data_IF_522347750560
#
_entry.id   IF_522347750560
#
_cell.length_a   1.000
_cell.length_b   1.000
_cell.length_c   1.000
_cell.angle_alpha   90.00
_cell.angle_beta   90.00
_cell.angle_gamma   90.00
#
_symmetry.space_group_name_H-M   'P 1'
#
loop_
_entity.id
_entity.type
_entity.pdbx_description
1 polymer ?
#
# COMPACT_ATOMS: atom_id res chain seq x y z
N UNK A 1 -10.81 -14.43 -1.17
CA UNK A 1 -8.84 -13.72 -1.18
C UNK A 1 -9.17 -12.54 -2.04
N UNK A 2 -8.76 -11.51 -1.08
CA UNK A 2 -8.78 -10.08 -1.70
C UNK A 2 -8.25 -9.88 -3.08
N UNK A 3 -8.91 -9.28 -3.93
CA UNK A 3 -7.89 -8.93 -5.02
C UNK A 3 -6.96 -7.64 -4.94
N UNK A 4 -6.02 -7.95 -4.58
CA UNK A 4 -4.87 -7.06 -3.94
C UNK A 4 -4.28 -6.08 -5.00
N UNK A 5 -4.23 -7.07 -6.58
CA UNK A 5 -3.39 -6.69 -7.53
C UNK A 5 -4.57 -5.23 -8.37
N UNK A 6 -6.19 -5.71 -8.17
CA UNK A 6 -6.84 -4.72 -8.46
C UNK A 6 -6.88 -3.47 -7.58
N UNK A 7 -6.83 -3.62 -6.08
CA UNK A 7 -6.50 -2.60 -5.16
C UNK A 7 -5.30 -1.90 -5.14
N UNK A 8 -3.78 -2.41 -5.65
CA UNK A 8 -2.67 -1.70 -5.93
C UNK A 8 -3.27 -1.08 -7.70
N UNK A 9 -3.78 -1.45 -8.44
CA UNK A 9 -4.12 -0.78 -9.70
C UNK A 9 -5.15 0.61 -9.24
N UNK A 10 -6.11 0.46 -8.47
CA UNK A 10 -6.82 1.30 -7.78
C UNK A 10 -6.08 2.54 -7.03
N UNK A 11 -5.27 2.11 -6.28
CA UNK A 11 -4.62 2.94 -5.63
C UNK A 11 -3.61 3.85 -6.36
N UNK A 12 -2.76 3.07 -6.98
CA UNK A 12 -2.12 3.91 -7.79
C UNK A 12 -2.81 5.01 -8.70
N UNK A 13 -3.76 4.79 -9.35
CA UNK A 13 -4.67 5.41 -10.20
C UNK A 13 -5.27 6.88 -9.48
N UNK A 14 -5.53 6.66 -8.60
CA UNK A 14 -6.19 7.78 -7.45
C UNK A 14 -5.33 8.61 -7.20
N UNK A 15 -5.86 9.72 -6.62
CA UNK A 15 -4.93 10.98 -6.50
C UNK A 15 -4.49 10.48 -4.65
N UNK A 16 -3.58 11.73 -4.31
CA UNK A 16 -3.08 11.33 -2.63
C UNK A 16 -4.35 11.35 -1.72
N UNK A 17 -5.30 11.73 -1.97
CA UNK A 17 -6.58 12.10 -1.31
C UNK A 17 -6.78 12.32 0.11
N UNK A 18 -5.59 13.15 0.30
CA UNK A 18 -5.38 13.69 1.45
C UNK A 18 -6.55 15.10 2.18
N UNK A 19 -7.36 14.02 2.90
CA UNK A 19 -8.80 15.28 3.23
C UNK A 19 -8.50 16.58 3.62
N UNK A 20 -7.35 16.42 4.66
CA UNK A 20 -7.20 17.70 5.16
C UNK A 20 -6.66 19.07 4.38
N UNK A 21 -6.03 18.54 3.42
CA UNK A 21 -5.00 19.71 2.54
C UNK A 21 -6.10 19.67 0.52
N UNK A 22 -6.71 18.37 0.60
CA UNK A 22 -7.03 18.16 -1.00
C UNK A 22 -8.04 19.32 -1.14
N UNK A 23 -8.80 19.82 -0.12
CA UNK A 23 -9.20 20.62 -0.75
C UNK A 23 -8.58 22.35 -0.71
N UNK A 24 -8.66 22.72 -1.92
CA UNK A 24 -8.51 24.64 -2.39
C UNK A 24 -9.77 24.99 -2.27
N UNK A 25 -10.09 25.89 -1.57
CA UNK A 25 -11.42 26.68 -2.15
C UNK A 25 -10.88 27.87 -2.98
N UNK A 26 -11.56 27.26 -4.14
CA UNK A 26 -10.89 28.88 -5.54
C UNK A 26 -11.89 30.01 -5.23
N UNK A 27 -11.93 31.04 -4.40
CA UNK A 27 -12.66 32.43 -4.91
C UNK A 27 -13.97 32.28 -4.27
N UNK A 28 -14.92 33.42 -4.53
CA UNK A 28 -16.53 33.32 -4.55
C UNK A 28 -16.94 33.28 -5.57
N UNK A 29 -17.90 32.76 -6.17
CA UNK A 29 -18.90 32.46 -7.16
C UNK A 29 -19.43 31.29 -7.88
N UNK A 30 -19.89 30.98 -9.06
CA UNK A 30 -20.34 29.91 -9.64
C UNK A 30 -19.43 29.65 -11.21
N UNK A 31 -19.30 28.36 -11.16
CA UNK A 31 -18.49 27.86 -12.43
C UNK A 31 -19.31 27.16 -13.14
N UNK A 32 -19.38 26.77 -14.74
CA UNK A 32 -20.30 25.42 -15.00
C UNK A 32 -19.46 24.28 -15.09
N UNK A 33 -19.96 23.46 -14.66
CA UNK A 33 -19.81 22.32 -14.27
C UNK A 33 -18.45 21.28 -15.10
N UNK A 34 -17.62 20.76 -14.98
CA UNK A 34 -16.13 20.83 -16.16
C UNK A 34 -16.61 19.48 -16.41
N UNK A 35 -17.69 18.44 -15.78
CA UNK A 35 -17.83 17.11 -15.96
C UNK A 35 -18.94 17.15 -16.84
N UNK A 36 -19.81 17.62 -16.74
CA UNK A 36 -21.32 17.68 -17.53
C UNK A 36 -21.43 18.76 -18.54
N UNK A 37 -20.50 19.23 -19.13
CA UNK A 37 -20.24 20.58 -20.01
C UNK A 37 -21.23 21.09 -19.74
N UNK A 38 -21.51 22.25 -18.45
CA UNK A 38 -22.22 23.13 -18.11
C UNK A 38 -24.15 22.78 -18.17
N UNK A 39 -24.19 21.86 -17.90
CA UNK A 39 -25.55 21.60 -17.58
C UNK A 39 -25.84 21.56 -16.15
N UNK A 40 -25.06 22.30 -15.42
CA UNK A 40 -25.12 22.64 -13.83
C UNK A 40 -23.88 23.26 -13.12
N UNK A 41 -24.19 24.70 -12.40
CA UNK A 41 -23.42 25.49 -11.55
C UNK A 41 -22.73 24.77 -10.59
N UNK A 42 -21.29 25.05 -10.08
CA UNK A 42 -21.00 24.97 -9.10
C UNK A 42 -20.25 26.08 -8.59
N UNK A 43 -20.85 25.80 -7.12
CA UNK A 43 -20.46 27.22 -6.11
C UNK A 43 -19.13 26.84 -6.06
N UNK A 44 -18.04 28.40 -6.43
CA UNK A 44 -16.22 28.15 -6.16
C UNK A 44 -15.95 27.99 -4.53
N UNK A 45 -16.50 28.28 -3.76
CA UNK A 45 -16.46 28.40 -2.16
C UNK A 45 -16.74 27.10 -2.07
N UNK A 46 -18.32 26.41 -1.81
CA UNK A 46 -18.04 25.49 -1.06
C UNK A 46 -18.14 24.02 -1.91
N UNK A 47 -18.75 24.26 -3.20
CA UNK A 47 -19.13 22.98 -4.18
C UNK A 47 -17.63 22.40 -5.47
N UNK A 48 -16.59 23.61 -5.83
CA UNK A 48 -15.78 23.38 -6.66
C UNK A 48 -14.54 23.16 -5.51
N UNK A 49 -14.55 21.74 -6.13
CA UNK A 49 -13.67 20.60 -5.36
C UNK A 49 -12.25 20.50 -6.31
N UNK A 50 -11.39 21.45 -5.90
CA UNK A 50 -9.92 21.31 -6.43
C UNK A 50 -9.34 20.34 -5.39
N UNK A 51 -9.42 19.18 -5.30
CA UNK A 51 -9.42 17.73 -4.65
C UNK A 51 -7.65 17.19 -5.15
N UNK A 52 -6.87 17.82 -4.68
CA UNK A 52 -5.75 17.05 -5.06
C UNK A 52 -5.26 17.88 -6.26
N UNK A 53 -5.68 19.13 -6.85
CA UNK A 53 -5.74 19.73 -8.18
C UNK A 53 -6.57 19.13 -9.13
N UNK A 54 -7.55 18.40 -8.82
CA UNK A 54 -8.55 17.48 -9.56
C UNK A 54 -10.34 17.80 -9.40
N UNK A 55 -11.18 18.32 -9.99
CA UNK A 55 -12.67 18.69 -10.30
C UNK A 55 -13.17 17.24 -9.67
N UNK A 56 -12.77 16.68 -8.58
CA UNK A 56 -13.49 16.03 -7.42
C UNK A 56 -14.06 16.03 -6.14
N UNK A 57 -14.92 15.51 -5.56
CA UNK A 57 -15.15 16.35 -4.68
C UNK A 57 -15.59 14.51 -3.53
N UNK A 58 -15.32 14.80 -2.25
CA UNK A 58 -15.55 13.77 -1.08
C UNK A 58 -15.92 14.23 -0.38
N UNK A 59 -17.41 14.00 0.14
CA UNK A 59 -17.99 14.68 1.22
C UNK A 59 -18.16 13.19 2.24
N UNK A 60 -18.18 13.53 3.21
CA UNK A 60 -18.75 12.92 4.61
C UNK A 60 -19.66 12.91 5.29
N UNK A 61 -21.25 12.51 4.95
CA UNK A 61 -22.19 12.56 5.89
C UNK A 61 -23.04 11.79 6.43
N UNK A 62 -22.87 12.05 7.81
CA UNK A 62 -24.17 11.05 8.47
C UNK A 62 -23.88 12.00 10.14
N UNK A 63 -24.20 11.00 11.10
CA UNK A 63 -24.07 11.29 12.41
C UNK A 63 -23.67 10.29 13.58
N UNK A 64 -23.79 10.51 14.60
CA UNK A 64 -23.04 9.56 15.52
C UNK A 64 -21.49 8.84 15.41
N UNK A 65 -22.06 7.97 16.35
CA UNK A 65 -20.35 7.22 16.60
C UNK A 65 -19.47 6.30 15.12
N UNK A 66 -21.05 5.77 14.37
CA UNK A 66 -20.19 4.98 13.34
C UNK A 66 -20.11 5.69 12.06
N UNK A 67 -20.79 7.01 12.03
CA UNK A 67 -20.00 8.66 11.34
C UNK A 67 -19.23 8.37 11.26
N UNK A 68 -18.47 9.15 12.54
CA UNK A 68 -16.96 9.10 12.81
C UNK A 68 -16.44 8.29 12.80
N UNK A 69 -16.02 7.04 13.55
CA UNK A 69 -15.87 5.61 13.11
C UNK A 69 -15.23 5.82 11.60
N UNK A 70 -16.62 5.64 10.84
CA UNK A 70 -16.36 5.50 9.33
C UNK A 70 -15.65 6.63 8.16
N UNK A 71 -15.03 7.71 8.78
CA UNK A 71 -14.91 8.98 8.04
C UNK A 71 -13.00 8.78 8.93
N UNK A 72 -12.60 8.17 10.27
CA UNK A 72 -11.68 8.30 10.60
C UNK A 72 -10.77 7.04 9.57
N UNK A 73 -11.38 5.76 9.66
CA UNK A 73 -11.50 4.51 8.66
C UNK A 73 -10.71 5.55 7.43
N UNK A 74 -11.37 5.96 6.81
CA UNK A 74 -11.17 6.55 4.57
C UNK A 74 -10.00 7.38 5.28
N UNK A 75 -10.17 7.88 6.15
CA UNK A 75 -9.07 8.72 6.27
C UNK A 75 -7.71 7.90 6.24
N UNK A 76 -7.43 7.49 7.05
CA UNK A 76 -6.71 6.32 7.54
C UNK A 76 -6.06 5.74 6.33
N UNK A 77 -7.28 5.06 5.77
CA UNK A 77 -7.32 3.94 4.16
C UNK A 77 -7.02 5.11 3.09
N UNK A 78 -6.43 6.02 3.02
CA UNK A 78 -6.04 6.70 1.51
C UNK A 78 -5.33 6.26 0.93
N UNK A 79 -4.87 6.00 -0.49
CA UNK A 79 -4.59 5.57 -1.35
C UNK A 79 -2.90 5.34 -1.26
N UNK A 80 -2.20 6.68 -0.47
CA UNK A 80 -0.69 6.40 0.07
C UNK A 80 -0.84 5.31 1.33
N UNK A 81 -1.29 5.32 1.85
CA UNK A 81 -1.28 4.35 2.81
C UNK A 81 -1.73 2.64 2.41
N UNK A 82 -2.76 2.68 1.29
CA UNK A 82 -2.55 1.65 0.87
C UNK A 82 -1.79 0.90 -0.03
N UNK A 83 -1.01 1.80 -0.56
CA UNK A 83 0.22 1.60 -1.36
C UNK A 83 1.28 1.09 -0.16
N UNK A 84 1.35 1.63 0.64
CA UNK A 84 2.45 1.57 1.16
C UNK A 84 1.97 -0.06 2.11
N UNK A 85 0.94 -0.33 2.71
CA UNK A 85 0.87 -2.13 3.32
C UNK A 85 0.95 -2.92 1.69
N UNK A 86 0.51 -2.60 0.63
CA UNK A 86 0.81 -3.57 -0.39
C UNK A 86 2.47 -3.09 -0.87
N UNK A 87 3.10 -2.37 -0.83
CA UNK A 87 4.80 -2.64 -0.76
C UNK A 87 5.35 -3.89 0.20
N UNK A 88 5.10 -3.03 1.58
CA UNK A 88 5.64 -4.06 3.16
C UNK A 88 5.11 -5.46 2.58
N UNK A 89 3.93 -6.08 2.00
CA UNK A 89 3.32 -7.44 1.72
C UNK A 89 4.23 -7.72 0.67
N UNK A 90 4.58 -7.18 -0.25
CA UNK A 90 5.65 -7.92 -1.74
C UNK A 90 6.89 -7.92 -1.24
N UNK A 91 7.69 -7.03 -0.36
CA UNK A 91 8.66 -7.34 0.60
C UNK A 91 8.95 -9.02 1.12
N UNK A 92 7.44 -8.85 1.82
CA UNK A 92 7.64 -10.09 2.90
C UNK A 92 7.43 -11.08 2.29
N UNK A 93 6.43 -11.05 1.04
CA UNK A 93 6.80 -12.45 0.04
C UNK A 93 8.12 -12.66 -0.20
N UNK A 94 8.76 -11.63 -0.80
CA UNK A 94 9.81 -11.78 -1.69
C UNK A 94 11.14 -12.38 -0.37
N UNK A 95 11.09 -11.76 0.44
CA UNK A 95 11.51 -12.96 1.73
C UNK A 95 11.50 -14.09 2.08
N UNK A 96 10.26 -14.40 2.04
CA UNK A 96 9.68 -16.08 2.13
C UNK A 96 10.19 -16.28 1.23
N UNK A 97 10.07 -16.26 -0.01
CA UNK A 97 10.53 -16.79 -1.11
C UNK A 97 11.81 -16.94 -1.53
N UNK A 98 12.86 -16.13 -1.10
CA UNK A 98 14.49 -16.33 -0.55
C UNK A 98 15.52 -16.73 0.64
N UNK A 99 14.27 -16.90 1.51
CA UNK A 99 14.04 -18.33 2.80
C UNK A 99 14.21 -19.26 1.98
N UNK A 100 12.88 -19.77 1.11
CA UNK A 100 12.36 -21.05 0.37
C UNK A 100 13.37 -21.34 -0.36
N UNK A 101 14.05 -20.51 -1.45
CA UNK A 101 15.25 -20.85 -2.13
C UNK A 101 16.39 -21.35 -1.32
N UNK A 102 16.85 -20.78 -0.03
CA UNK A 102 17.92 -21.28 0.92
C UNK A 102 17.95 -22.51 1.39
N UNK A 103 16.57 -22.71 2.08
CA UNK A 103 16.31 -24.12 2.46
C UNK A 103 15.85 -25.36 1.42
N UNK A 104 15.40 -25.18 0.33
CA UNK A 104 15.40 -26.07 -0.97
C UNK A 104 16.75 -25.89 -1.40
N UNK A 105 17.28 -25.06 -2.17
CA UNK A 105 17.94 -24.98 -3.05
C UNK A 105 19.94 -25.44 -2.22
N UNK A 106 20.08 -24.92 -0.83
CA UNK A 106 20.86 -25.20 0.02
C UNK A 106 20.90 -26.17 0.68
N UNK A 107 20.11 -25.62 2.10
CA UNK A 107 20.39 -26.91 3.07
C UNK A 107 19.70 -27.93 2.94
N UNK A 108 18.75 -28.31 1.95
CA UNK A 108 18.15 -29.13 2.43
C UNK A 108 19.08 -30.69 1.04
N UNK A 109 19.61 -29.78 0.21
CA UNK A 109 20.70 -30.77 -0.54
C UNK A 109 21.96 -31.19 0.14
N UNK A 110 22.00 -30.17 1.03
CA UNK A 110 23.09 -29.92 1.99
C UNK A 110 23.18 -31.60 3.18
N UNK A 111 22.36 -31.57 3.35
CA UNK A 111 21.56 -32.47 4.74
C UNK A 111 21.42 -33.86 3.88
N UNK A 112 20.93 -34.06 2.70
CA UNK A 112 21.12 -34.97 1.94
C UNK A 112 22.33 -35.97 1.15
N UNK A 113 23.43 -34.96 1.26
CA UNK A 113 24.42 -35.26 0.57
C UNK A 113 25.46 -35.58 1.82
N UNK A 114 25.29 -35.05 3.05
CA UNK A 114 25.76 -35.54 3.91
C UNK A 114 25.56 -36.98 4.92
N UNK A 115 23.63 -37.37 4.55
CA UNK A 115 23.43 -38.63 5.06
C UNK A 115 23.87 -39.22 4.06
N UNK A 116 23.92 -38.94 2.96
CA UNK A 116 24.76 -40.00 1.70
C UNK A 116 25.99 -40.36 2.15
N UNK A 117 27.02 -39.65 2.76
CA UNK A 117 28.15 -40.13 2.88
C UNK A 117 28.76 -39.34 1.93
N UNK A 118 28.57 -38.29 0.83
CA UNK A 118 29.14 -37.91 0.24
C UNK A 118 29.90 -36.77 0.94
N UNK A 119 31.43 -36.84 0.01
CA UNK A 119 32.59 -35.97 1.13
C UNK A 119 32.53 -34.74 0.38
N UNK A 120 31.34 -33.80 0.42
CA UNK A 120 31.27 -32.59 0.02
C UNK A 120 30.74 -31.55 1.35
N UNK A 121 32.08 -30.72 1.46
CA UNK A 121 32.22 -29.78 2.55
C UNK A 121 30.76 -28.83 2.16
N UNK A 122 29.65 -28.17 2.71
CA UNK A 122 29.20 -27.05 2.82
C UNK A 122 28.79 -26.21 3.52
N UNK A 123 28.96 -24.91 3.55
CA UNK A 123 28.58 -24.11 4.70
C UNK A 123 27.28 -23.69 4.95
N UNK A 124 26.74 -24.90 5.64
CA UNK A 124 25.20 -24.66 6.42
C UNK A 124 25.24 -23.49 7.24
N UNK A 125 26.08 -23.33 7.91
CA UNK A 125 25.90 -22.03 8.72
C UNK A 125 25.75 -20.95 7.71
N UNK A 126 26.90 -20.44 7.13
CA UNK A 126 26.61 -19.50 6.31
C UNK A 126 25.46 -19.70 5.59
N UNK A 127 24.53 -20.26 5.04
CA UNK A 127 23.28 -20.87 4.29
C UNK A 127 22.15 -20.50 5.86
N UNK A 128 22.48 -20.53 6.86
CA UNK A 128 21.77 -20.28 8.00
C UNK A 128 21.68 -18.74 8.24
N UNK A 129 23.20 -17.94 8.64
CA UNK A 129 23.39 -16.91 8.45
C UNK A 129 23.23 -15.47 7.23
N UNK A 130 22.61 -16.64 6.16
CA UNK A 130 21.80 -15.39 5.19
C UNK A 130 20.27 -15.66 5.59
N UNK A 131 19.73 -16.91 5.58
CA UNK A 131 18.23 -16.92 6.48
C UNK A 131 18.00 -15.85 7.20
N UNK A 132 18.60 -15.78 8.55
CA UNK A 132 18.69 -14.86 9.38
C UNK A 132 18.70 -13.44 9.17
N UNK A 133 19.78 -12.89 7.78
CA UNK A 133 19.67 -11.71 7.26
C UNK A 133 18.90 -11.09 6.77
N UNK A 134 18.07 -12.34 5.83
CA UNK A 134 16.99 -11.95 5.02
C UNK A 134 15.61 -12.11 5.66
N UNK A 135 15.30 -12.96 6.85
CA UNK A 135 14.44 -12.33 7.73
C UNK A 135 14.91 -10.81 8.87
N UNK A 136 15.73 -10.77 9.26
CA UNK A 136 15.96 -9.49 9.92
C UNK A 136 15.74 -8.40 9.05
N UNK A 137 16.18 -8.49 7.40
CA UNK A 137 15.98 -7.50 7.00
C UNK A 137 14.57 -6.90 6.62
N UNK A 138 13.50 -8.00 6.57
CA UNK A 138 12.03 -7.93 6.45
C UNK A 138 11.37 -7.86 7.55
N UNK A 139 11.94 -7.92 8.73
CA UNK A 139 11.17 -6.99 10.05
C UNK A 139 11.33 -5.65 10.65
N UNK A 140 12.43 -5.04 9.49
CA UNK A 140 12.74 -3.75 10.44
C UNK A 140 11.21 -3.22 9.84
N UNK A 141 10.81 -2.20 11.32
CA UNK A 141 9.89 -1.21 10.95
C UNK A 141 10.24 -0.49 9.77
N UNK A 142 9.13 0.52 9.53
CA UNK A 142 9.75 1.46 8.41
C UNK A 142 9.93 2.74 9.71
N UNK A 143 10.67 3.52 8.63
CA UNK A 143 10.81 4.40 9.38
C UNK A 143 9.57 5.34 9.47
N UNK A 144 9.78 6.25 11.21
CA UNK A 144 8.70 6.85 11.42
C UNK A 144 7.89 8.36 10.60
#
# INVERSE_FOLDING_TARGET
>A
MTDYTELKRLAEAATPQKFDTAEEKSGNGYIECPHCGGSGEVELEADYCNYDGVAIGVQFYGIGHEFGAAEAYYRAANPAAIRALIAEKEELIQALQAITTQVEGNIRPTIRDCVNGQNIVQDIYGYCDQIESIAAAAMKEPPP
#
